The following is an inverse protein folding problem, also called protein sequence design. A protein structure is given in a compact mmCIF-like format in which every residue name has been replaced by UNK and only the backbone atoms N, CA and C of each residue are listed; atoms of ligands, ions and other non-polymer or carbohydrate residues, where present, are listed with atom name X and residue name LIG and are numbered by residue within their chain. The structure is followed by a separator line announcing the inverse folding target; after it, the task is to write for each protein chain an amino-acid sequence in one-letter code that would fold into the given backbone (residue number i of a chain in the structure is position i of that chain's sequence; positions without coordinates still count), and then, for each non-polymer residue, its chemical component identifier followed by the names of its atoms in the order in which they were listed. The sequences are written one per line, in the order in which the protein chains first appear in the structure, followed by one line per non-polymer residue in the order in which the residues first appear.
data_IF_814156162579
#
_entry.id   IF_814156162579
#
_cell.length_a   1.000
_cell.length_b   1.000
_cell.length_c   1.000
_cell.angle_alpha   90.00
_cell.angle_beta   90.00
_cell.angle_gamma   90.00
#
_symmetry.space_group_name_H-M   'P 1'
#
loop_
_entity.id
_entity.type
_entity.pdbx_description
1 polymer ?
#
# COMPACT_ATOMS: atom_id res chain seq x y z
N UNK A 1 -7.96 -1.65 1.40
CA UNK A 1 -6.60 -1.63 1.25
C UNK A 1 -5.90 -2.78 0.84
N UNK A 2 -5.13 -2.47 -0.25
CA UNK A 2 -4.12 -3.46 -1.22
C UNK A 2 -3.01 -3.77 -0.76
N UNK A 3 -2.19 -4.65 -0.03
CA UNK A 3 -1.33 -4.97 -0.02
C UNK A 3 -0.39 -6.01 -0.48
N UNK A 4 1.14 -6.38 -1.34
CA UNK A 4 1.43 -7.22 -1.32
C UNK A 4 2.02 -8.33 -0.06
N UNK A 5 1.93 -7.76 1.37
CA UNK A 5 2.56 -8.13 2.17
C UNK A 5 1.57 -8.89 2.74
N UNK A 6 1.88 -10.18 2.29
CA UNK A 6 0.45 -10.95 3.47
C UNK A 6 1.14 -11.33 4.91
N UNK A 7 1.83 -11.11 5.52
CA UNK A 7 2.56 -11.19 7.15
C UNK A 7 1.48 -9.83 7.57
N UNK A 8 1.85 -8.64 7.13
CA UNK A 8 0.51 -7.94 7.67
C UNK A 8 -0.64 -8.00 7.04
N UNK A 9 -1.46 -8.66 6.07
CA UNK A 9 -2.45 -8.98 6.26
C UNK A 9 -2.90 -10.19 6.64
N UNK A 10 -2.34 -11.29 7.41
CA UNK A 10 -2.10 -11.80 8.74
C UNK A 10 -2.59 -11.30 9.79
N UNK A 11 -1.36 -10.57 10.42
CA UNK A 11 -1.16 -10.12 11.42
C UNK A 11 -2.45 -8.49 11.99
N UNK A 12 -3.21 -8.07 10.52
CA UNK A 12 -4.44 -7.33 10.46
C UNK A 12 -5.72 -8.28 11.20
N UNK A 13 -5.53 -9.60 10.72
CA UNK A 13 -6.72 -10.39 10.66
C UNK A 13 -6.74 -10.88 11.76
N UNK A 14 -5.87 -11.81 12.31
CA UNK A 14 -5.56 -12.34 13.26
C UNK A 14 -5.71 -11.43 14.58
N UNK A 15 -5.39 -10.29 14.42
CA UNK A 15 -5.83 -8.96 15.56
C UNK A 15 -4.16 -9.53 17.13
N UNK A 16 -3.32 -10.44 16.44
CA UNK A 16 -2.78 -10.93 17.44
C UNK A 16 -1.48 -10.20 17.28
N UNK A 17 -1.25 -9.12 17.83
CA UNK A 17 -0.04 -7.80 17.96
C UNK A 17 1.26 -8.37 18.89
N UNK A 18 0.92 -8.64 19.89
CA UNK A 18 1.79 -8.63 21.29
C UNK A 18 2.65 -9.40 21.30
N UNK A 19 3.39 -9.72 20.24
CA UNK A 19 4.75 -10.05 20.17
C UNK A 19 5.38 -9.82 18.91
N UNK A 20 4.46 -8.90 17.92
CA UNK A 20 5.35 -8.09 16.69
C UNK A 20 6.13 -6.93 17.42
N UNK A 21 7.35 -6.68 16.63
CA UNK A 21 8.09 -5.52 16.09
C UNK A 21 7.37 -4.27 16.48
N UNK A 22 6.34 -4.68 14.79
CA UNK A 22 5.63 -3.62 13.85
C UNK A 22 4.04 -3.57 14.68
N UNK A 23 3.97 -4.00 16.17
CA UNK A 23 2.62 -3.79 16.78
C UNK A 23 2.13 -2.17 17.18
N UNK A 24 3.35 -1.17 17.98
CA UNK A 24 2.57 -0.27 17.62
C UNK A 24 2.07 0.39 16.20
N UNK A 25 2.95 0.47 15.21
CA UNK A 25 2.58 0.77 14.07
C UNK A 25 1.10 0.08 13.49
N UNK A 26 1.05 -1.32 14.22
CA UNK A 26 -0.17 -1.87 13.67
C UNK A 26 -1.48 -0.58 14.54
N UNK A 27 -1.29 -0.71 15.73
CA UNK A 27 -1.90 -0.10 16.61
C UNK A 27 -2.69 1.52 15.73
N UNK A 28 -1.45 2.20 15.47
CA UNK A 28 -1.85 3.14 14.77
C UNK A 28 -2.86 3.27 13.58
N UNK A 29 -2.16 2.08 12.94
CA UNK A 29 -3.24 1.93 11.62
C UNK A 29 -4.53 1.18 11.77
N UNK A 30 -4.48 1.01 13.22
CA UNK A 30 -6.08 0.38 13.38
C UNK A 30 -6.75 1.72 14.35
N UNK A 31 -6.36 2.64 14.92
CA UNK A 31 -6.75 3.94 14.86
C UNK A 31 -7.44 4.86 13.65
N UNK A 32 -6.36 4.57 12.85
CA UNK A 32 -7.27 5.63 11.57
C UNK A 32 -7.74 4.46 10.72
N UNK A 33 -8.31 3.32 10.87
CA UNK A 33 -9.10 2.78 10.26
C UNK A 33 -10.34 2.98 10.96
N UNK A 34 -10.35 3.38 12.20
CA UNK A 34 -11.94 3.77 12.74
C UNK A 34 -12.26 4.57 12.36
N UNK A 35 -11.71 5.39 11.59
CA UNK A 35 -11.56 6.53 10.75
C UNK A 35 -13.45 6.36 9.79
N UNK A 36 -12.86 5.25 9.37
CA UNK A 36 -13.89 4.99 8.13
C UNK A 36 -14.47 3.86 9.08
N UNK A 37 -15.91 3.59 7.97
CA UNK A 37 -17.43 3.15 8.53
C UNK A 37 -17.12 1.67 8.54
N UNK A 38 -16.28 1.41 7.16
CA UNK A 38 -15.41 0.19 7.03
C UNK A 38 -14.40 -0.07 6.46
N UNK A 39 -13.04 -0.63 6.99
CA UNK A 39 -12.09 -0.94 6.36
C UNK A 39 -11.41 -2.35 6.56
N UNK A 40 -11.12 -2.67 5.33
CA UNK A 40 -10.47 -3.81 5.10
C UNK A 40 -8.78 -4.01 4.22
N UNK A 41 -7.90 -4.81 4.85
CA UNK A 41 -6.71 -4.93 3.97
C UNK A 41 -6.81 -6.39 3.96
N UNK A 42 -6.53 -6.58 1.77
CA UNK A 42 -6.33 -7.44 0.94
C UNK A 42 -5.09 -7.91 0.77
N UNK A 43 -4.93 -8.66 0.76
CA UNK A 43 -3.52 -9.33 0.20
C UNK A 43 -3.66 -9.02 -1.49
N UNK A 44 -2.64 -8.78 -2.29
CA UNK A 44 -2.50 -8.80 -3.56
C UNK A 44 -1.46 -9.51 -4.22
N UNK A 45 -0.99 -10.01 -5.64
CA UNK A 45 -0.28 -10.66 -6.32
C UNK A 45 1.08 -9.34 -6.20
N UNK A 46 1.84 -9.31 -5.97
CA UNK A 46 2.95 -8.27 -6.30
C UNK A 46 2.98 -7.75 -7.66
N UNK A 47 2.62 -8.24 -8.90
CA UNK A 47 2.42 -7.76 -10.18
C UNK A 47 1.40 -6.62 -9.99
N UNK A 48 0.61 -6.38 -9.17
CA UNK A 48 -0.93 -5.85 -8.72
C UNK A 48 -0.53 -4.35 -7.89
N UNK A 49 0.58 -4.58 -7.23
CA UNK A 49 0.90 -3.81 -5.88
C UNK A 49 2.01 -3.08 -6.58
N UNK A 50 2.51 -2.88 -7.83
CA UNK A 50 3.98 -2.18 -8.57
C UNK A 50 3.90 -0.80 -8.59
N UNK A 51 2.74 0.17 -8.46
CA UNK A 51 2.79 1.55 -8.60
C UNK A 51 2.65 1.87 -6.68
N UNK A 52 3.27 0.88 -5.29
CA UNK A 52 3.15 0.96 -4.07
C UNK A 52 4.57 1.05 -4.08
N UNK A 53 5.53 -0.37 -4.80
CA UNK A 53 6.92 -0.51 -4.99
C UNK A 53 7.92 0.83 -6.07
N UNK A 54 7.00 1.18 -6.57
CA UNK A 54 7.77 2.19 -7.19
C UNK A 54 7.60 3.76 -6.61
N UNK A 55 6.22 3.80 -5.75
CA UNK A 55 6.53 4.94 -4.75
C UNK A 55 7.54 4.97 -3.53
N UNK A 56 7.54 3.85 -2.69
CA UNK A 56 8.47 3.61 -1.89
C UNK A 56 9.93 3.28 -2.65
N UNK A 57 10.13 2.56 -3.95
CA UNK A 57 11.33 2.76 -4.33
C UNK A 57 12.11 4.40 -4.63
N UNK A 58 11.01 4.68 -5.16
CA UNK A 58 11.17 6.38 -5.23
C UNK A 58 11.78 6.91 -3.92
N UNK A 59 10.80 7.36 -2.81
CA UNK A 59 11.33 7.72 -1.65
C UNK A 59 12.40 7.28 -0.93
N UNK A 60 12.96 6.14 -1.19
CA UNK A 60 14.03 5.14 -0.93
C UNK A 60 15.54 6.38 -1.79
N UNK A 61 14.99 7.22 -2.54
CA UNK A 61 16.36 7.71 -3.19
C UNK A 61 16.19 8.96 -2.35
N UNK A 62 15.55 9.62 -1.77
CA UNK A 62 15.15 11.04 -1.43
C UNK A 62 16.10 10.89 -0.20
N UNK A 63 16.74 12.18 0.38
CA UNK A 63 17.38 12.58 1.36
C UNK A 63 16.25 13.37 2.13
N UNK A 64 14.91 13.87 1.25
CA UNK A 64 14.41 15.25 2.07
C UNK A 64 12.88 14.24 1.99
N UNK A 65 12.39 14.78 2.77
CA UNK A 65 10.32 14.52 2.02
C UNK A 65 9.94 15.99 1.44
N UNK A 66 9.27 14.78 0.37
CA UNK A 66 8.56 15.92 -0.63
C UNK A 66 7.35 15.01 -0.89
N UNK A 67 6.48 16.68 -1.32
CA UNK A 67 5.04 16.12 -1.45
C UNK A 67 4.77 16.60 -2.98
N UNK A 68 3.73 15.93 -3.58
CA UNK A 68 2.93 15.80 -4.88
C UNK A 68 1.83 17.14 -4.76
N UNK A 69 1.67 18.22 -4.69
CA UNK A 69 0.66 19.35 -4.44
C UNK A 69 0.61 19.85 -5.88
N UNK A 70 1.40 19.77 -6.94
CA UNK A 70 1.26 20.66 -8.42
C UNK A 70 1.49 19.21 -8.98
N UNK A 71 2.42 18.67 -9.58
CA UNK A 71 2.79 17.59 -10.24
C UNK A 71 3.56 16.67 -9.70
N UNK A 72 2.42 15.28 -9.97
CA UNK A 72 2.71 13.80 -9.79
C UNK A 72 3.85 13.19 -11.12
N UNK A 73 4.99 12.50 -9.86
CA UNK A 73 6.23 11.92 -10.95
C UNK A 73 5.24 11.02 -11.92
N UNK A 74 5.88 10.85 -12.95
CA UNK A 74 5.32 10.18 -14.38
C UNK A 74 5.35 8.99 -14.66
N UNK A 75 6.61 8.11 -13.55
CA UNK A 75 6.62 6.70 -13.32
C UNK A 75 4.98 6.20 -12.54
N UNK A 76 4.37 7.03 -11.64
CA UNK A 76 3.15 6.14 -11.36
C UNK A 76 2.14 6.38 -12.13
N UNK A 77 2.25 7.37 -12.91
CA UNK A 77 1.26 7.70 -14.06
C UNK A 77 1.37 6.17 -15.19
N UNK A 78 2.40 6.29 -15.29
CA UNK A 78 2.96 5.41 -16.31
C UNK A 78 2.11 3.99 -15.89
N UNK A 79 2.78 3.75 -14.33
CA UNK A 79 2.72 2.40 -13.68
C UNK A 79 0.57 1.88 -13.67
N UNK A 80 0.21 3.15 -13.40
CA UNK A 80 -1.28 2.63 -13.43
C UNK A 80 -1.94 2.60 -14.55
N UNK A 81 -1.62 3.29 -15.88
CA UNK A 81 -2.14 3.14 -17.22
C UNK A 81 -2.11 1.46 -17.74
N UNK A 82 -0.80 1.30 -17.50
CA UNK A 82 -0.40 -0.53 -17.88
C UNK A 82 -1.16 -1.19 -17.09
N UNK A 83 -1.49 -0.93 -15.60
CA UNK A 83 -2.62 -1.75 -14.83
C UNK A 83 -4.16 -1.62 -15.55
N UNK A 84 -4.68 -0.52 -15.40
CA UNK A 84 -5.97 -0.42 -16.20
C UNK A 84 -5.86 -1.03 -17.65
N UNK A 85 -4.94 -0.90 -18.45
CA UNK A 85 -4.34 -1.90 -19.72
C UNK A 85 -4.68 -2.98 -19.16
N UNK A 86 -4.02 -4.03 -18.28
CA UNK A 86 -3.87 -5.31 -18.34
C UNK A 86 -5.28 -6.02 -17.60
N UNK A 87 -5.79 -5.04 -16.81
CA UNK A 87 -7.25 -5.37 -16.15
C UNK A 87 -8.75 -5.49 -17.41
N UNK A 88 -8.30 -4.29 -18.17
CA UNK A 88 -9.29 -4.42 -19.94
C UNK A 88 -8.92 -5.80 -20.30
N UNK A 89 -7.98 -6.92 -20.31
CA UNK A 89 -7.54 -8.01 -21.15
C UNK A 89 -7.83 -8.80 -20.30
N UNK A 90 -8.94 -8.89 -19.16
CA UNK A 90 -9.35 -9.95 -18.44
C UNK A 90 -10.63 -10.10 -18.58
N UNK A 91 -11.47 -10.48 -19.57
CA UNK A 91 -12.78 -11.06 -20.04
C UNK A 91 -12.59 -12.23 -20.69
#
# INVERSE_FOLDING_TARGET
METDCLEIVNLWKTRHYGLSVVAPLLLEMRELASLFSYFDIQHVNRSSNVPAHLCAKFACTLTVTESWTGTRPSFLLTSLLVDDARSSFVE
#
